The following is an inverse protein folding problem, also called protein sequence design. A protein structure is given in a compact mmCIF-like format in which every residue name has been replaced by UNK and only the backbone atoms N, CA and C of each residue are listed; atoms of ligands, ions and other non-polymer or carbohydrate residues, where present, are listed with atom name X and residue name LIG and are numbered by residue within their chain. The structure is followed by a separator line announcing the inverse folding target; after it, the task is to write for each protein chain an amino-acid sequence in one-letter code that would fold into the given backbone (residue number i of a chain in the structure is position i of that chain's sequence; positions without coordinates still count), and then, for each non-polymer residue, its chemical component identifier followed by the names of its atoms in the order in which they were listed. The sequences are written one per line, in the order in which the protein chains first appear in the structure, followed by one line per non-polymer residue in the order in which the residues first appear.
data_IF_891300755511
#
_entry.id   IF_891300755511
#
_cell.length_a   1.000
_cell.length_b   1.000
_cell.length_c   1.000
_cell.angle_alpha   90.00
_cell.angle_beta   90.00
_cell.angle_gamma   90.00
#
_symmetry.space_group_name_H-M   'P 1'
#
loop_
_entity.id
_entity.type
_entity.pdbx_description
1 polymer ?
#
# COMPACT_ATOMS: atom_id res chain seq x y z
N UNK A 1 -9.16 1.62 30.04
CA UNK A 1 -8.90 1.18 28.51
C UNK A 1 -9.60 -0.04 28.22
N UNK A 2 -10.82 0.13 27.65
CA UNK A 2 -11.63 -0.59 26.48
C UNK A 2 -10.89 -1.38 25.69
N UNK A 3 -10.40 -2.93 25.39
CA UNK A 3 -9.56 -2.96 24.39
C UNK A 3 -10.41 -2.30 23.16
N UNK A 4 -9.92 -2.06 21.82
CA UNK A 4 -10.80 -2.32 20.60
C UNK A 4 -11.08 -3.43 19.68
N UNK A 5 -12.23 -3.51 19.41
CA UNK A 5 -12.84 -5.03 19.41
C UNK A 5 -11.77 -5.14 18.42
N UNK A 6 -10.96 -6.71 18.03
CA UNK A 6 -10.54 -6.45 16.63
C UNK A 6 -11.57 -7.24 15.61
N UNK A 7 -11.56 -6.48 14.10
CA UNK A 7 -12.39 -7.16 13.04
C UNK A 7 -12.41 -8.09 12.70
N UNK A 8 -11.13 -8.43 12.71
CA UNK A 8 -10.72 -9.83 11.93
C UNK A 8 -9.43 -10.21 13.12
N UNK A 9 -9.75 -11.49 12.52
CA UNK A 9 -8.27 -13.15 12.65
C UNK A 9 -7.14 -12.36 12.59
N UNK A 10 -6.36 -12.94 12.98
CA UNK A 10 -4.88 -12.41 12.36
C UNK A 10 -4.47 -13.27 10.88
N UNK A 11 -5.23 -14.72 10.83
CA UNK A 11 -5.33 -15.09 9.68
C UNK A 11 -5.84 -14.09 8.58
N UNK A 12 -6.80 -13.69 8.82
CA UNK A 12 -8.04 -13.16 7.91
C UNK A 12 -6.98 -11.69 7.41
N UNK A 13 -6.49 -11.29 8.69
CA UNK A 13 -6.21 -9.89 8.58
C UNK A 13 -5.10 -10.31 7.30
N UNK A 14 -4.00 -11.59 7.66
CA UNK A 14 -3.17 -11.66 6.80
C UNK A 14 -3.71 -12.03 5.04
N UNK A 15 -4.37 -12.90 4.75
CA UNK A 15 -5.12 -13.37 3.80
C UNK A 15 -5.64 -11.99 2.73
N UNK A 16 -5.83 -10.74 3.76
CA UNK A 16 -6.21 -9.63 3.08
C UNK A 16 -4.99 -8.70 2.64
N UNK A 17 -3.73 -8.92 3.25
CA UNK A 17 -2.42 -8.51 3.07
C UNK A 17 -1.94 -9.37 1.78
N UNK A 18 -1.94 -10.81 1.36
CA UNK A 18 -2.12 -11.09 1.01
C UNK A 18 -2.78 -11.02 -0.68
N UNK A 19 -3.83 -11.02 -0.86
CA UNK A 19 -4.67 -10.23 -2.04
C UNK A 19 -4.13 -9.02 -2.60
N UNK A 20 -3.61 -7.90 -1.63
CA UNK A 20 -3.61 -6.69 -1.91
C UNK A 20 -2.00 -7.05 -2.81
N UNK A 21 -0.81 -7.76 -2.14
CA UNK A 21 -0.36 -7.96 -2.31
C UNK A 21 -0.09 -8.84 -3.83
N UNK A 22 -0.67 -9.64 -4.07
CA UNK A 22 -0.97 -10.56 -5.42
C UNK A 22 -1.47 -9.45 -6.25
N UNK A 23 -2.26 -8.43 -5.94
CA UNK A 23 -2.57 -7.60 -6.91
C UNK A 23 -1.54 -6.61 -7.17
N UNK A 24 -0.96 -6.09 -6.29
CA UNK A 24 0.24 -4.99 -6.31
C UNK A 24 1.70 -6.22 -7.62
N UNK A 25 1.51 -7.66 -7.02
CA UNK A 25 2.83 -8.29 -7.81
C UNK A 25 1.88 -8.38 -9.53
N UNK A 26 0.65 -8.50 -9.53
CA UNK A 26 0.20 -8.24 -11.36
C UNK A 26 0.47 -6.96 -11.79
N UNK A 27 0.34 -6.74 -11.34
CA UNK A 27 0.53 -4.78 -11.53
C UNK A 27 2.10 -4.66 -11.98
N UNK A 28 3.11 -5.14 -11.11
CA UNK A 28 4.37 -4.44 -11.03
C UNK A 28 4.99 -6.10 -12.54
N UNK A 29 4.19 -6.60 -12.47
CA UNK A 29 4.68 -7.64 -13.66
C UNK A 29 3.94 -7.24 -14.76
N UNK A 30 3.31 -6.69 -15.30
CA UNK A 30 2.63 -5.74 -16.08
C UNK A 30 3.78 -4.73 -16.54
N UNK A 31 3.77 -3.56 -15.85
CA UNK A 31 4.80 -2.69 -15.40
C UNK A 31 6.48 -3.13 -16.55
N UNK A 32 7.10 -4.35 -15.73
CA UNK A 32 8.12 -4.95 -16.18
C UNK A 32 8.11 -5.26 -17.40
N UNK A 33 6.42 -5.55 -17.96
CA UNK A 33 6.40 -6.11 -19.63
C UNK A 33 6.79 -5.14 -20.34
N UNK A 34 6.68 -3.77 -20.05
CA UNK A 34 6.27 -2.55 -20.95
C UNK A 34 7.49 -1.63 -20.44
N UNK A 35 8.08 -2.44 -19.46
CA UNK A 35 9.77 -0.96 -19.52
C UNK A 35 10.62 -2.13 -18.80
N UNK A 36 11.30 -2.70 -19.97
CA UNK A 36 12.30 -3.89 -19.61
C UNK A 36 13.61 -3.14 -18.93
N UNK A 37 14.05 -1.77 -18.58
CA UNK A 37 14.98 -0.96 -17.94
C UNK A 37 14.88 -1.63 -16.66
N UNK A 38 13.11 -1.61 -15.71
CA UNK A 38 13.05 -1.65 -14.47
C UNK A 38 13.17 -3.28 -13.76
N UNK A 39 14.38 -2.83 -12.72
CA UNK A 39 14.44 -4.08 -12.03
C UNK A 39 13.69 -4.70 -11.50
N UNK A 40 12.97 -3.61 -10.41
CA UNK A 40 12.28 -3.91 -8.61
C UNK A 40 10.57 -2.82 -8.83
N UNK A 41 9.86 -3.20 -8.09
CA UNK A 41 8.89 -2.12 -8.12
C UNK A 41 8.62 -2.52 -6.64
N UNK A 42 7.94 -1.34 -5.91
CA UNK A 42 7.86 -1.26 -4.15
C UNK A 42 6.19 -0.88 -4.03
N UNK A 43 5.38 -2.34 -3.21
CA UNK A 43 4.66 -1.67 -2.61
C UNK A 43 4.58 -0.69 -1.47
N UNK A 44 3.71 0.68 -1.42
CA UNK A 44 3.60 1.16 -0.22
C UNK A 44 2.59 1.55 0.34
N UNK A 45 2.06 1.76 1.86
CA UNK A 45 1.37 1.96 2.07
C UNK A 45 0.98 3.47 3.02
N UNK A 46 -0.28 3.55 2.86
CA UNK A 46 0.17 5.01 3.74
C UNK A 46 -1.89 4.99 4.26
N UNK A 47 -1.70 5.93 5.27
CA UNK A 47 -2.79 6.02 5.96
C UNK A 47 -2.89 7.26 6.80
N UNK A 48 -4.39 8.07 6.23
CA UNK A 48 -4.06 9.53 6.45
C UNK A 48 -5.48 10.10 6.06
N UNK A 49 -5.87 11.14 6.81
CA UNK A 49 -7.75 11.72 7.06
C UNK A 49 -7.43 12.18 5.53
N UNK A 50 -8.75 11.71 4.57
CA UNK A 50 -9.16 12.69 3.15
C UNK A 50 -10.58 13.20 4.13
N UNK A 51 -10.19 14.72 3.28
CA UNK A 51 -11.00 15.56 4.14
C UNK A 51 -12.40 15.56 3.91
N UNK A 52 -12.77 14.47 2.86
CA UNK A 52 -14.45 14.04 2.52
C UNK A 52 -14.85 12.77 3.49
N UNK A 53 -14.20 11.88 3.47
CA UNK A 53 -15.35 10.95 4.90
C UNK A 53 -13.84 9.91 5.07
N UNK A 54 -13.83 9.37 7.01
CA UNK A 54 -13.26 8.03 7.32
C UNK A 54 -11.86 7.79 7.02
N UNK A 55 -11.46 7.41 7.89
CA UNK A 55 -9.72 7.00 7.93
C UNK A 55 -9.62 6.08 6.55
N UNK A 56 -8.99 6.14 5.91
CA UNK A 56 -8.22 5.67 4.51
C UNK A 56 -7.17 4.93 4.60
N UNK A 57 -6.89 3.82 3.69
CA UNK A 57 -5.48 3.21 3.27
C UNK A 57 -5.36 3.54 1.72
N UNK A 58 -3.89 3.89 1.88
CA UNK A 58 -3.59 3.62 0.67
C UNK A 58 -2.69 2.92 0.00
N UNK A 59 -2.73 2.77 -1.41
CA UNK A 59 -2.17 1.87 -1.43
C UNK A 59 -1.36 2.51 -3.51
N UNK A 60 -0.21 2.18 -3.22
CA UNK A 60 1.05 2.84 -4.38
C UNK A 60 2.00 1.46 -4.70
N UNK A 61 2.33 1.37 -6.04
CA UNK A 61 3.25 0.38 -6.73
C UNK A 61 4.17 1.54 -7.34
N UNK A 62 5.32 1.24 -6.32
CA UNK A 62 6.71 2.24 -7.07
C UNK A 62 7.50 1.74 -7.73
N UNK A 63 7.71 1.31 -9.52
CA UNK A 63 8.97 0.92 -10.17
C UNK A 63 10.41 1.66 -9.93
N UNK A 64 11.95 0.77 -10.13
CA UNK A 64 12.85 1.27 -10.41
C UNK A 64 13.40 0.57 -10.50
N UNK A 65 14.68 1.21 -11.60
CA UNK A 65 15.62 0.45 -12.30
C UNK A 65 16.64 -0.37 -11.30
N UNK A 66 16.67 -0.31 -9.72
CA UNK A 66 17.64 -0.75 -8.61
C UNK A 66 16.99 -2.39 -8.80
N UNK A 67 17.80 -3.02 -8.15
CA UNK A 67 17.03 -4.24 -7.88
C UNK A 67 16.59 -4.40 -6.67
N UNK A 68 17.46 -3.27 -5.98
CA UNK A 68 16.68 -2.82 -4.21
C UNK A 68 16.81 -1.58 -4.39
N UNK A 69 15.62 -1.11 -4.52
CA UNK A 69 14.98 0.17 -4.33
C UNK A 69 15.50 0.71 -2.99
N UNK A 70 16.15 2.39 -3.33
CA UNK A 70 16.59 2.98 -2.38
C UNK A 70 15.29 3.83 -1.89
N UNK A 71 14.71 3.21 -0.81
CA UNK A 71 13.87 4.03 -0.05
C UNK A 71 14.13 5.41 0.23
N UNK A 72 13.71 6.87 0.14
CA UNK A 72 13.76 8.25 0.51
C UNK A 72 13.66 8.26 2.02
N UNK A 73 14.31 8.48 2.83
CA UNK A 73 14.70 8.89 3.64
C UNK A 73 14.71 10.26 4.39
N UNK A 74 13.90 11.01 5.20
CA UNK A 74 12.69 12.22 5.23
C UNK A 74 14.37 13.13 5.90
N UNK A 75 15.66 12.92 6.15
CA UNK A 75 16.55 13.39 6.77
C UNK A 75 17.36 14.43 5.51
N UNK A 76 17.42 14.49 4.28
CA UNK A 76 18.85 14.67 3.36
C UNK A 76 18.21 15.48 2.22
N UNK A 77 16.99 16.04 1.66
CA UNK A 77 16.80 16.13 0.87
C UNK A 77 15.43 17.63 0.85
N UNK A 78 16.30 18.91 0.62
CA UNK A 78 15.69 19.90 0.70
C UNK A 78 14.76 20.01 -0.95
N UNK A 79 12.94 19.82 -0.67
CA UNK A 79 12.60 19.91 -2.09
C UNK A 79 12.08 18.88 -3.11
N UNK A 80 11.24 17.92 -3.34
CA UNK A 80 10.70 17.44 -4.32
C UNK A 80 11.51 16.46 -5.16
N UNK A 81 12.73 15.92 -4.45
CA UNK A 81 13.63 15.36 -4.65
C UNK A 81 13.54 13.67 -4.48
N UNK A 82 12.46 13.74 -2.94
CA UNK A 82 12.65 12.59 -2.41
C UNK A 82 12.42 11.50 -3.38
N UNK A 83 11.79 10.75 -4.41
CA UNK A 83 11.84 10.40 -5.18
C UNK A 83 13.06 10.04 -6.18
N UNK A 84 14.09 9.85 -5.83
CA UNK A 84 15.70 9.96 -5.85
C UNK A 84 15.20 9.63 -8.22
N UNK A 85 16.25 10.08 -8.73
CA UNK A 85 16.47 10.29 -10.03
C UNK A 85 16.39 8.56 -10.14
N UNK A 86 17.30 7.54 -9.37
CA UNK A 86 17.72 6.47 -9.58
C UNK A 86 16.42 5.28 -9.12
N UNK A 87 15.61 5.69 -8.68
CA UNK A 87 13.98 5.29 -8.44
C UNK A 87 13.30 5.23 -9.54
N UNK A 88 13.01 6.56 -10.09
CA UNK A 88 12.14 7.07 -11.01
C UNK A 88 13.27 7.83 -12.20
N UNK A 89 13.59 7.23 -12.84
CA UNK A 89 14.47 7.41 -14.17
C UNK A 89 13.72 8.58 -15.12
N UNK A 90 12.25 8.62 -15.59
CA UNK A 90 11.86 9.23 -15.98
C UNK A 90 10.44 9.68 -15.43
N UNK A 91 10.43 11.02 -16.04
CA UNK A 91 9.10 11.88 -15.44
C UNK A 91 7.72 11.44 -15.85
N UNK A 92 7.81 10.52 -17.29
CA UNK A 92 7.00 10.29 -18.01
C UNK A 92 6.61 8.97 -17.76
N UNK A 93 7.26 7.94 -16.96
CA UNK A 93 6.84 6.84 -16.37
C UNK A 93 6.43 7.60 -14.47
N UNK A 94 6.44 8.66 -14.14
CA UNK A 94 5.76 9.05 -13.05
C UNK A 94 4.60 9.52 -13.51
N UNK A 95 4.42 10.49 -14.69
CA UNK A 95 3.39 10.64 -15.08
C UNK A 95 2.20 9.18 -15.94
N UNK A 96 2.69 8.35 -16.11
CA UNK A 96 2.43 6.97 -16.94
C UNK A 96 2.21 6.16 -15.17
N UNK A 97 2.22 5.95 -14.35
CA UNK A 97 2.75 5.22 -13.03
C UNK A 97 2.79 5.75 -11.39
N UNK A 98 2.59 7.43 -11.94
CA UNK A 98 2.60 7.84 -10.19
C UNK A 98 1.62 8.54 -10.30
N UNK A 99 0.69 7.81 -9.42
CA UNK A 99 -0.34 9.28 -8.43
C UNK A 99 -1.26 10.19 -9.16
N UNK A 100 -1.96 10.57 -9.23
CA UNK A 100 -3.61 10.54 -8.24
C UNK A 100 -4.75 10.35 -8.67
N UNK A 101 -4.46 9.28 -9.73
CA UNK A 101 -5.86 8.93 -10.34
C UNK A 101 -5.87 7.49 -10.20
N UNK A 102 -7.31 6.81 -9.35
CA UNK A 102 -8.17 5.84 -9.13
C UNK A 102 -7.53 5.16 -10.36
N UNK A 103 -7.88 3.52 -10.23
CA UNK A 103 -7.17 2.27 -10.66
C UNK A 103 -8.43 2.28 -12.22
N UNK A 104 -7.27 2.64 -12.84
CA UNK A 104 -7.08 1.89 -14.07
C UNK A 104 -5.40 1.19 -13.95
N UNK A 105 -4.74 1.33 -12.69
CA UNK A 105 -3.71 0.17 -11.97
C UNK A 105 -2.86 0.55 -11.01
N UNK A 106 -2.98 1.55 -10.48
CA UNK A 106 -1.80 1.67 -9.40
C UNK A 106 -2.58 2.39 -7.80
N UNK A 107 -3.76 3.23 -7.69
CA UNK A 107 -3.87 3.27 -6.18
C UNK A 107 -5.24 2.50 -6.21
N UNK A 108 -5.46 1.92 -4.84
CA UNK A 108 -6.59 1.39 -4.76
C UNK A 108 -6.46 2.04 -3.12
N UNK A 109 -8.16 2.32 -3.20
CA UNK A 109 -8.40 3.01 -1.82
C UNK A 109 -8.89 2.09 -0.82
N UNK A 110 -8.49 1.72 -0.05
CA UNK A 110 -8.61 0.66 1.18
C UNK A 110 -9.77 0.60 2.63
N UNK A 111 -10.78 1.08 2.20
CA UNK A 111 -11.68 1.14 3.88
C UNK A 111 -11.32 0.01 4.33
N UNK A 112 -12.29 0.30 5.14
CA UNK A 112 -12.42 -1.10 6.30
C UNK A 112 -11.75 -2.23 6.41
N UNK A 113 -11.39 -3.65 6.22
CA UNK A 113 -10.76 -4.32 6.31
C UNK A 113 -9.23 -4.57 5.52
N UNK A 114 -9.05 -3.36 4.64
CA UNK A 114 -7.63 -3.04 4.20
C UNK A 114 -7.28 -1.87 5.63
N UNK A 115 -8.02 -1.21 5.79
CA UNK A 115 -7.75 -0.21 7.19
C UNK A 115 -7.19 -1.23 8.55
N UNK A 116 -7.79 -2.14 8.61
CA UNK A 116 -7.86 -3.53 9.87
C UNK A 116 -6.36 -3.95 9.25
N UNK A 117 -6.22 -4.37 8.30
CA UNK A 117 -4.93 -5.21 7.36
C UNK A 117 -3.71 -4.29 7.34
N UNK A 118 -3.66 -2.71 7.07
CA UNK A 118 -2.26 -1.68 6.88
C UNK A 118 -2.47 -0.88 7.92
N UNK A 119 -3.43 -0.08 8.38
CA UNK A 119 -3.28 0.47 9.81
C UNK A 119 -2.00 0.65 10.65
N UNK A 120 -1.65 -0.86 11.14
CA UNK A 120 -0.35 -1.04 11.54
C UNK A 120 0.90 -1.16 11.42
N UNK A 121 0.93 -0.93 9.69
CA UNK A 121 2.11 -0.45 9.00
C UNK A 121 2.57 1.03 9.09
N UNK A 122 1.50 1.75 8.82
CA UNK A 122 1.26 3.23 8.15
C UNK A 122 1.73 4.24 9.22
N UNK A 123 2.32 4.89 8.82
CA UNK A 123 3.41 6.30 9.61
C UNK A 123 1.86 7.16 10.77
N UNK A 124 2.17 7.11 11.92
CA UNK A 124 1.56 8.03 12.88
C UNK A 124 1.12 9.68 12.13
N UNK A 125 -0.07 10.03 12.29
CA UNK A 125 0.12 11.82 11.79
C UNK A 125 0.30 12.16 10.58
N UNK A 126 0.45 11.15 9.45
CA UNK A 126 0.49 11.57 8.00
C UNK A 126 -0.47 12.49 8.01
N UNK A 127 -0.44 12.85 7.08
CA UNK A 127 -1.73 14.08 6.14
C UNK A 127 -1.40 13.66 4.22
N UNK A 128 -2.56 14.24 4.05
CA UNK A 128 -2.47 13.77 2.31
C UNK A 128 -1.90 14.96 2.10
N UNK A 129 -1.78 16.03 2.89
CA UNK A 129 -0.48 17.17 2.37
C UNK A 129 0.56 16.87 2.41
N UNK A 130 1.22 15.94 3.28
CA UNK A 130 2.53 15.52 3.24
C UNK A 130 3.16 14.97 2.00
N UNK A 131 4.24 15.05 1.72
CA UNK A 131 5.19 14.34 0.57
C UNK A 131 4.73 13.02 0.39
N UNK A 132 4.71 12.61 -0.45
CA UNK A 132 4.44 11.23 -0.56
C UNK A 132 5.17 9.78 0.27
N UNK A 133 6.84 10.45 0.28
CA UNK A 133 7.46 9.24 1.24
C UNK A 133 7.18 9.75 2.54
N UNK A 134 6.74 11.39 3.02
CA UNK A 134 6.65 11.34 4.37
C UNK A 134 5.68 10.28 4.84
N UNK A 135 4.13 10.45 3.99
CA UNK A 135 3.03 9.85 4.46
C UNK A 135 2.71 8.27 3.66
N UNK A 136 3.69 7.64 3.35
CA UNK A 136 3.75 5.74 2.76
C UNK A 136 4.97 5.32 3.26
N UNK A 137 4.79 4.44 4.10
CA UNK A 137 5.68 3.13 4.33
C UNK A 137 6.14 1.85 3.37
N UNK A 138 6.96 1.37 3.27
CA UNK A 138 7.16 0.29 2.26
C UNK A 138 6.99 -0.87 2.68
N UNK A 139 5.62 -1.56 2.17
CA UNK A 139 5.07 -2.96 2.74
C UNK A 139 6.09 -4.04 1.93
N UNK A 140 6.06 -4.17 0.09
CA UNK A 140 6.85 -5.44 -0.17
C UNK A 140 7.38 -5.06 -1.51
N UNK A 141 8.34 -5.65 -1.85
CA UNK A 141 9.53 -5.46 -2.85
C UNK A 141 9.04 -6.56 -3.73
N UNK A 142 8.54 -5.78 -4.73
CA UNK A 142 8.99 -6.97 -6.19
C UNK A 142 10.74 -7.12 -7.13
N UNK A 143 10.64 -7.62 -7.09
CA UNK A 143 11.99 -7.99 -8.12
C UNK A 143 12.37 -8.62 -9.32
N UNK A 144 12.81 -8.39 -10.34
CA UNK A 144 12.96 -9.45 -11.19
C UNK A 144 13.98 -10.43 -10.91
N UNK A 145 14.23 -11.90 -11.49
CA UNK A 145 14.75 -12.85 -11.14
C UNK A 145 15.14 -13.84 -12.43
N UNK A 146 15.88 -14.54 -12.57
CA UNK A 146 16.20 -15.52 -13.51
C UNK A 146 14.72 -16.28 -13.86
N UNK A 147 14.10 -16.82 -12.64
CA UNK A 147 12.72 -17.44 -12.75
C UNK A 147 11.45 -17.00 -12.91
N UNK A 148 11.80 -15.55 -12.94
CA UNK A 148 10.41 -14.71 -12.73
C UNK A 148 10.42 -13.53 -11.74
N UNK A 149 8.92 -13.10 -11.12
CA UNK A 149 8.87 -11.71 -10.02
C UNK A 149 8.91 -12.72 -8.71
N UNK A 150 9.94 -12.23 -8.60
CA UNK A 150 10.26 -12.26 -6.80
C UNK A 150 9.16 -11.57 -5.60
N UNK A 151 9.04 -12.03 -4.85
CA UNK A 151 7.93 -11.00 -3.64
C UNK A 151 8.92 -11.20 -2.17
N UNK A 152 9.17 -10.05 -2.03
CA UNK A 152 9.69 -10.25 -0.35
C UNK A 152 8.73 -8.78 0.49
N UNK A 153 8.53 -9.42 1.56
CA UNK A 153 7.61 -8.76 2.27
C UNK A 153 8.70 -7.70 3.35
N UNK A 154 8.54 -6.17 3.46
CA UNK A 154 9.64 -5.71 4.36
C UNK A 154 8.82 -4.64 4.95
N UNK A 155 7.68 -4.75 5.18
CA UNK A 155 7.01 -3.80 5.74
C UNK A 155 6.95 -3.88 7.78
N UNK A 156 7.21 -3.18 8.13
CA UNK A 156 7.34 -3.02 9.60
C UNK A 156 6.24 -2.64 10.11
N UNK A 157 5.30 -2.84 11.39
CA UNK A 157 4.20 -2.33 12.11
C UNK A 157 4.88 -1.48 12.83
N UNK A 158 4.48 -0.40 12.41
CA UNK A 158 5.15 1.10 13.06
C UNK A 158 3.72 1.25 14.08
N UNK A 159 2.23 0.33 13.81
CA UNK A 159 1.67 0.20 15.54
C UNK A 159 0.46 -0.84 15.43
N UNK A 160 1.23 -1.47 16.08
CA UNK A 160 1.22 -2.98 16.24
C UNK A 160 -0.97 -3.71 16.63
N UNK A 161 -1.05 -2.33 17.77
CA UNK A 161 -2.25 -2.65 18.11
C UNK A 161 -3.36 -1.69 17.48
N UNK A 162 -2.97 -1.31 16.24
CA UNK A 162 -4.12 -1.41 15.39
C UNK A 162 -4.13 -2.43 14.15
N UNK A 163 -3.10 -4.03 14.44
CA UNK A 163 -3.41 -5.09 13.57
C UNK A 163 -4.64 -5.81 13.72
N UNK A 164 -5.86 -5.82 12.48
CA UNK A 164 -6.55 -6.50 12.86
C UNK A 164 -7.91 -5.57 13.30
N UNK A 165 -7.60 -4.07 13.66
CA UNK A 165 -8.48 -3.55 14.83
C UNK A 165 -9.78 -2.67 13.94
N UNK A 166 -11.08 -2.55 13.71
CA UNK A 166 -11.91 -2.13 13.11
C UNK A 166 -11.74 -0.39 12.99
N UNK A 167 -11.93 0.23 11.84
CA UNK A 167 -11.97 2.03 11.75
C UNK A 167 -12.80 2.04 12.67
N UNK A 168 -12.36 3.21 13.98
CA UNK A 168 -13.38 3.63 14.79
C UNK A 168 -14.91 4.17 13.93
N UNK A 169 -14.77 4.76 12.39
CA UNK A 169 -15.65 5.13 11.42
C UNK A 169 -16.14 4.13 10.14
N UNK A 170 -17.19 3.42 10.26
CA UNK A 170 -17.43 2.75 8.95
C UNK A 170 -18.42 3.68 9.06
N UNK A 171 -18.31 4.59 7.86
CA UNK A 171 -19.48 5.37 7.89
C UNK A 171 -21.07 4.33 7.43
N UNK A 172 -22.12 5.22 7.99
CA UNK A 172 -23.08 4.94 7.57
C UNK A 172 -23.61 4.50 6.05
N UNK A 173 -23.68 3.90 5.50
CA UNK A 173 -23.41 4.29 3.81
C UNK A 173 -23.47 2.85 2.59
N UNK A 174 -22.46 1.74 3.60
CA UNK A 174 -21.59 0.71 2.50
C UNK A 174 -22.18 -0.95 3.01
N UNK A 175 -23.44 -0.90 3.64
CA UNK A 175 -23.77 -2.28 4.53
C UNK A 175 -23.33 -3.41 2.70
N UNK A 176 -23.97 -3.19 2.20
CA UNK A 176 -23.91 -3.88 0.88
C UNK A 176 -22.50 -3.99 0.30
N UNK A 177 -21.48 -3.45 0.02
CA UNK A 177 -20.46 -3.26 -0.27
C UNK A 177 -19.45 -3.86 1.12
N UNK A 178 -19.89 -4.16 2.37
CA UNK A 178 -19.07 -4.49 3.16
C UNK A 178 -19.51 -5.75 3.46
N UNK A 179 -21.25 -6.51 3.16
CA UNK A 179 -21.53 -7.93 2.45
C UNK A 179 -20.77 -7.85 1.52
N UNK A 180 -19.94 -7.53 0.58
CA UNK A 180 -19.51 -8.33 -0.66
C UNK A 180 -17.98 -8.17 0.01
N UNK A 181 -17.27 -7.18 0.20
CA UNK A 181 -15.78 -7.62 0.60
C UNK A 181 -16.27 -8.38 1.67
N UNK A 182 -16.76 -8.47 2.73
CA UNK A 182 -16.81 -9.81 3.87
C UNK A 182 -17.03 -10.77 3.34
N UNK A 183 -17.74 -11.45 2.44
CA UNK A 183 -17.78 -12.24 1.66
C UNK A 183 -17.17 -13.01 1.23
N UNK A 184 -16.18 -12.03 0.38
CA UNK A 184 -14.65 -12.34 -0.60
C UNK A 184 -13.65 -12.78 0.43
N UNK A 185 -13.75 -12.50 2.01
CA UNK A 185 -12.71 -12.91 2.83
C UNK A 185 -13.32 -13.65 3.97
N UNK A 186 -14.67 -13.88 4.26
CA UNK A 186 -15.17 -15.05 5.45
C UNK A 186 -15.09 -15.97 4.81
N UNK A 187 -15.08 -16.33 3.88
CA UNK A 187 -14.71 -17.66 3.76
C UNK A 187 -13.15 -18.32 3.24
N UNK A 188 -12.53 -17.55 3.72
CA UNK A 188 -11.06 -17.90 4.33
C UNK A 188 -10.56 -19.04 4.92
N UNK A 189 -10.25 -20.04 5.14
CA UNK A 189 -10.07 -20.96 5.98
C UNK A 189 -9.41 -20.34 7.19
N UNK A 190 -9.93 -20.87 8.30
CA UNK A 190 -9.09 -20.44 9.47
C UNK A 190 -8.07 -20.84 9.78
#
# INVERSE_FOLDING_TARGET
MTGAARLHSPAQTAAIREYVVSEARAIAARIFGEEPALQSATLFVAQYWADDADDEVHFIVVPSQLVDPVMPTNSEQDGAAAWDLANLLREDLRERYSIDHWFDGVVEYGWGPYISAFAAFCPEGASQDDEPPDRHAPYAIFRRGPDGLHTEIVGVMLRPWLDGVAAEHVGEGDEEYWQAVRKQFVDLPE
#
